data_IF_119091638005
#
_entry.id   IF_119091638005
#
_cell.length_a   1.000
_cell.length_b   1.000
_cell.length_c   1.000
_cell.angle_alpha   90.00
_cell.angle_beta   90.00
_cell.angle_gamma   90.00
#
_symmetry.space_group_name_H-M   'P 1'
#
loop_
_entity.id
_entity.type
_entity.pdbx_description
1 polymer ?
#
# COMPACT_ATOMS: atom_id res chain seq x y z
N UNK A 1 13.28 8.88 9.29
CA UNK A 1 13.38 9.17 7.96
C UNK A 1 12.76 10.66 8.83
N UNK A 2 13.81 11.41 8.49
CA UNK A 2 13.54 13.05 8.97
C UNK A 2 12.29 13.56 7.39
N UNK A 3 12.23 14.65 7.53
CA UNK A 3 11.46 15.17 6.64
C UNK A 3 12.20 15.63 5.33
N UNK A 4 13.96 16.41 5.71
CA UNK A 4 14.33 16.97 4.43
C UNK A 4 14.58 15.12 3.93
N UNK A 5 15.41 14.12 4.39
CA UNK A 5 15.50 13.05 4.25
C UNK A 5 14.28 12.19 2.96
N UNK A 6 13.40 12.50 3.62
CA UNK A 6 12.36 11.61 2.48
C UNK A 6 12.18 12.80 1.34
N UNK A 7 11.97 13.72 1.48
CA UNK A 7 12.03 14.65 0.43
C UNK A 7 13.25 14.41 -0.57
N UNK A 8 14.51 14.11 -0.69
CA UNK A 8 15.75 13.76 -1.16
C UNK A 8 14.98 12.06 -1.95
N UNK A 9 14.78 11.17 -1.10
CA UNK A 9 14.58 10.18 -1.24
C UNK A 9 13.06 10.04 -2.44
N UNK A 10 12.32 10.94 -2.55
CA UNK A 10 10.59 11.03 -3.34
C UNK A 10 11.37 11.35 -4.34
N UNK A 11 12.34 12.62 -4.66
CA UNK A 11 12.80 13.08 -5.89
C UNK A 11 13.98 12.42 -6.46
N UNK A 12 14.68 11.21 -6.11
CA UNK A 12 15.28 10.10 -6.63
C UNK A 12 14.45 8.96 -7.15
N UNK A 13 13.20 8.70 -6.30
CA UNK A 13 12.39 8.06 -6.74
C UNK A 13 11.69 8.62 -8.14
N UNK A 14 11.38 9.59 -8.26
CA UNK A 14 10.34 10.71 -9.07
C UNK A 14 11.56 10.48 -10.86
N UNK A 15 12.60 10.59 -10.53
CA UNK A 15 13.83 10.87 -11.71
C UNK A 15 13.53 9.61 -11.75
N UNK A 16 14.17 8.53 -11.20
CA UNK A 16 13.92 7.57 -11.71
C UNK A 16 12.96 7.10 -12.64
N UNK A 17 11.98 7.12 -12.32
CA UNK A 17 10.47 6.62 -13.01
C UNK A 17 10.35 7.92 -14.05
N UNK A 18 11.06 8.11 -14.10
CA UNK A 18 11.32 9.44 -15.47
C UNK A 18 12.10 8.93 -16.46
N UNK A 19 13.22 8.15 -15.75
CA UNK A 19 14.25 7.24 -16.52
C UNK A 19 13.56 6.19 -17.10
N UNK A 20 11.99 6.14 -16.99
CA UNK A 20 11.68 4.29 -17.31
C UNK A 20 11.63 3.23 -16.47
N UNK A 21 12.22 3.19 -15.63
CA UNK A 21 12.43 2.48 -14.41
C UNK A 21 10.97 2.24 -13.64
N UNK A 22 10.94 0.94 -13.07
CA UNK A 22 9.60 0.34 -12.43
C UNK A 22 9.83 0.42 -11.46
N UNK A 23 9.38 1.51 -9.63
CA UNK A 23 9.74 1.71 -8.71
C UNK A 23 8.68 0.65 -7.54
N UNK A 24 8.93 0.42 -6.96
CA UNK A 24 8.05 -0.07 -6.04
C UNK A 24 8.34 0.64 -4.72
N UNK A 25 7.27 1.11 -4.42
CA UNK A 25 7.35 1.56 -2.86
C UNK A 25 6.44 1.51 -1.81
N UNK A 26 7.04 0.67 -0.91
CA UNK A 26 6.07 0.58 0.09
C UNK A 26 6.27 1.31 1.55
N UNK A 27 4.95 1.80 2.03
CA UNK A 27 4.87 2.46 2.84
C UNK A 27 3.69 2.46 4.08
N UNK A 28 3.51 2.85 4.65
CA UNK A 28 2.06 3.12 5.76
C UNK A 28 1.18 4.37 5.36
N UNK A 29 2.42 5.29 5.25
CA UNK A 29 1.69 6.66 5.33
C UNK A 29 0.64 7.07 4.08
N UNK A 30 -0.19 7.27 3.94
CA UNK A 30 -1.15 7.23 2.93
C UNK A 30 -0.82 8.25 2.25
N UNK A 31 -0.69 9.16 2.53
CA UNK A 31 -0.52 10.25 2.01
C UNK A 31 0.80 10.44 0.86
N UNK A 32 1.46 10.25 1.37
CA UNK A 32 2.98 9.60 0.89
C UNK A 32 2.72 8.94 -0.77
N UNK A 33 1.71 7.69 -0.18
CA UNK A 33 1.19 6.30 -1.11
C UNK A 33 0.74 7.15 -2.11
N UNK A 34 -0.32 8.35 -1.88
CA UNK A 34 -1.12 8.73 -2.58
C UNK A 34 -0.38 9.71 -3.81
N UNK A 35 0.86 10.28 -3.38
CA UNK A 35 1.23 11.33 -3.69
C UNK A 35 2.05 10.95 -4.76
N UNK A 36 2.67 9.88 -4.89
CA UNK A 36 3.89 9.19 -5.11
C UNK A 36 3.62 8.13 -6.25
N UNK A 37 2.32 7.10 -6.54
CA UNK A 37 2.04 6.09 -6.89
C UNK A 37 1.57 6.24 -7.70
N UNK A 38 1.36 5.84 -9.43
CA UNK A 38 0.72 5.41 -10.61
C UNK A 38 -0.55 4.49 -9.91
N UNK A 39 0.12 3.33 -9.68
CA UNK A 39 -0.95 2.36 -9.02
C UNK A 39 -0.40 2.15 -7.72
N UNK A 40 -1.39 1.50 -7.30
CA UNK A 40 -1.86 1.18 -5.74
C UNK A 40 -2.24 0.09 -5.53
N UNK A 41 -1.43 -0.47 -4.75
CA UNK A 41 -1.92 -1.66 -3.86
C UNK A 41 -1.86 -2.14 -2.69
N UNK A 42 -3.00 -2.59 -1.97
CA UNK A 42 -3.20 -2.63 -0.81
C UNK A 42 -3.23 -3.73 -0.12
N UNK A 43 -2.47 -3.90 1.15
CA UNK A 43 -2.29 -5.51 1.65
C UNK A 43 -2.92 -5.54 2.86
N UNK A 44 -3.22 -6.56 3.28
CA UNK A 44 -3.28 -7.07 4.75
C UNK A 44 -3.84 -8.39 4.87
N UNK A 45 -3.16 -8.68 6.16
CA UNK A 45 -3.19 -10.19 6.40
C UNK A 45 -2.12 -11.11 4.97
N UNK A 46 -1.72 -10.56 4.75
CA UNK A 46 -0.98 -11.27 3.67
C UNK A 46 -1.32 -11.30 2.11
N UNK A 47 -2.90 -10.55 1.93
CA UNK A 47 -3.18 -10.48 0.63
C UNK A 47 -3.30 -9.17 0.26
N UNK A 48 -3.18 -9.46 -1.12
CA UNK A 48 -4.00 -7.92 -1.52
C UNK A 48 -5.29 -7.92 -1.32
N UNK A 49 -5.99 -6.98 -0.90
CA UNK A 49 -7.35 -6.55 -0.73
C UNK A 49 -7.76 -4.97 -1.71
N UNK A 50 -7.07 -4.85 -2.07
CA UNK A 50 -7.11 -3.61 -3.34
C UNK A 50 -6.36 -3.46 -3.86
N UNK A 51 -6.87 -3.03 -5.33
CA UNK A 51 -5.77 -2.54 -6.08
C UNK A 51 -6.42 -1.04 -6.75
N UNK A 52 -5.98 -0.04 -6.84
CA UNK A 52 -6.39 1.09 -7.56
C UNK A 52 -5.71 2.04 -8.26
N UNK A 53 -5.99 2.53 -9.68
CA UNK A 53 -5.13 3.12 -10.50
C UNK A 53 -5.23 4.82 -9.65
N UNK A 54 -4.13 5.74 -9.78
CA UNK A 54 -3.66 7.15 -9.20
C UNK A 54 -4.85 7.69 -9.33
N UNK A 55 -5.89 7.97 -10.34
CA UNK A 55 -7.48 8.64 -10.53
C UNK A 55 -8.05 7.93 -9.47
N UNK A 56 -8.52 6.93 -9.53
CA UNK A 56 -9.41 5.55 -8.63
C UNK A 56 -8.92 5.99 -7.14
N UNK A 57 -7.41 6.29 -6.62
CA UNK A 57 -7.59 6.33 -5.00
C UNK A 57 -7.40 7.48 -4.39
N UNK A 58 -8.21 7.43 -3.56
CA UNK A 58 -8.44 7.89 -2.25
C UNK A 58 -8.44 7.75 -1.17
N UNK A 59 -7.78 8.35 0.11
CA UNK A 59 -7.11 7.86 0.92
C UNK A 59 -8.47 7.22 2.17
N UNK A 60 -9.70 7.18 1.47
CA UNK A 60 -11.31 6.40 2.24
C UNK A 60 -10.85 5.44 1.43
N UNK A 61 -10.68 5.21 0.44
CA UNK A 61 -11.05 3.66 -0.05
C UNK A 61 -9.35 3.23 0.02
N UNK A 62 -8.33 3.61 0.39
CA UNK A 62 -7.08 2.74 0.73
C UNK A 62 -7.32 2.60 2.40
N UNK A 63 -7.66 3.23 3.27
CA UNK A 63 -8.11 2.70 4.53
C UNK A 63 -9.30 1.78 4.35
N UNK A 64 -9.93 1.98 3.49
CA UNK A 64 -11.33 0.82 3.46
C UNK A 64 -10.42 -0.51 3.44
N UNK A 65 -9.90 -0.53 2.22
CA UNK A 65 -9.41 -1.42 1.76
C UNK A 65 -8.24 -2.37 2.78
N UNK A 66 -7.56 -1.26 3.77
CA UNK A 66 -6.45 -1.94 4.61
C UNK A 66 -7.29 -2.18 6.03
N UNK A 67 -8.45 -2.33 5.91
CA UNK A 67 -9.18 -2.46 7.00
C UNK A 67 -9.68 -3.77 6.87
N UNK A 68 -9.59 -4.23 5.36
CA UNK A 68 -10.76 -6.10 5.00
C UNK A 68 -9.44 -6.56 5.66
N UNK A 69 -10.55 -7.57 6.78
CA UNK A 69 -9.88 -9.03 6.97
C UNK A 69 -9.28 -8.93 8.37
N UNK A 70 -9.30 -7.70 8.98
CA UNK A 70 -9.10 -7.11 10.29
C UNK A 70 -10.34 -7.26 11.37
N UNK A 71 -11.33 -7.00 11.05
CA UNK A 71 -12.62 -7.42 11.62
C UNK A 71 -13.15 -8.38 11.10
N UNK A 72 -13.28 -8.27 9.98
CA UNK A 72 -14.03 -9.95 9.59
C UNK A 72 -13.05 -11.04 9.84
N UNK A 73 -12.07 -11.18 9.82
CA UNK A 73 -11.04 -12.43 9.84
C UNK A 73 -11.12 -13.14 11.36
N UNK A 74 -11.30 -12.15 12.02
CA UNK A 74 -11.62 -12.74 13.80
C UNK A 74 -13.70 -13.09 13.54
N UNK A 75 -13.97 -12.62 12.55
CA UNK A 75 -15.47 -13.31 12.66
C UNK A 75 -15.84 -14.67 11.76
N UNK A 76 -15.27 -14.57 10.64
CA UNK A 76 -14.94 -15.50 9.58
C UNK A 76 -13.81 -16.90 10.02
N UNK A 77 -13.17 -17.07 10.50
CA UNK A 77 -12.31 -18.11 10.72
C UNK A 77 -12.20 -18.82 11.16
N UNK A 78 -12.14 -18.78 10.41
CA UNK A 78 -11.28 -18.93 10.47
C UNK A 78 -10.97 -19.96 10.41
N UNK A 79 -10.81 -20.04 9.69
CA UNK A 79 -10.07 -20.01 8.88
C UNK A 79 -9.39 -20.22 8.50
N UNK A 80 -9.15 -20.01 8.05
CA UNK A 80 -8.35 -19.64 7.70
C UNK A 80 -7.51 -19.70 7.54
N UNK A 81 -7.80 -20.38 7.32
CA UNK A 81 -7.11 -19.86 7.20
C UNK A 81 -6.38 -19.05 7.25
N UNK A 82 -6.32 -18.90 7.07
CA UNK A 82 -5.89 -18.87 7.01
C UNK A 82 -5.41 -18.79 6.77
N UNK A 83 -4.70 -19.10 7.21
CA UNK A 83 -3.44 -18.15 7.55
C UNK A 83 -3.30 -18.12 6.97
N UNK A 84 -2.04 -18.25 6.79
CA UNK A 84 -1.38 -18.15 6.56
C UNK A 84 -0.92 -18.37 6.06
N UNK A 85 -0.61 -18.19 5.94
CA UNK A 85 0.27 -17.87 5.21
C UNK A 85 1.06 -16.68 5.88
N UNK A 86 1.28 -17.25 6.15
CA UNK A 86 2.52 -15.95 6.30
C UNK A 86 2.70 -15.65 6.67
N UNK A 87 3.22 -15.40 6.56
CA UNK A 87 3.49 -14.66 6.09
C UNK A 87 3.88 -14.38 6.94
N UNK A 88 3.89 -14.70 7.37
CA UNK A 88 4.20 -13.77 7.87
C UNK A 88 3.78 -13.58 8.01
#
# INVERSE_FOLDING_TARGET
VDVGAKSEIFEIISRLAEQGYGVIFISTELKEVLAMSDSILVMSKGAITGEFSRAEATEEKLVAASAIGHGLAGAANHNGEAEINGYN
#
